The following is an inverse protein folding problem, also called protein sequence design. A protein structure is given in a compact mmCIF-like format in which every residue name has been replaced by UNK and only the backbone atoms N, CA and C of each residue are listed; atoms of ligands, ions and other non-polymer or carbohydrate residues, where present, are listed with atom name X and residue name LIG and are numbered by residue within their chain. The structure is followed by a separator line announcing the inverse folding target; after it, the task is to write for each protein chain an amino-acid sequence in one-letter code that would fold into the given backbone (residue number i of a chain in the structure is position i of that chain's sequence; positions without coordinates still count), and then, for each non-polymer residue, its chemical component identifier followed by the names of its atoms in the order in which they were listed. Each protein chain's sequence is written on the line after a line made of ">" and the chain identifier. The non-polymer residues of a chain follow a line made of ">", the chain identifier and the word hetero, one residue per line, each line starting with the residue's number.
data_IF_174265813189
#
_entry.id   IF_174265813189
#
_cell.length_a   1.000
_cell.length_b   1.000
_cell.length_c   1.000
_cell.angle_alpha   90.00
_cell.angle_beta   90.00
_cell.angle_gamma   90.00
#
_symmetry.space_group_name_H-M   'P 1'
#
loop_
_entity.id
_entity.type
_entity.pdbx_description
1 polymer ?
#
# COMPACT_ATOMS: atom_id res chain seq x y z
N UNK A 1 -66.54 -59.56 -31.88
CA UNK A 1 -65.20 -60.31 -32.45
C UNK A 1 -63.98 -59.59 -33.23
N UNK A 2 -63.33 -60.20 -33.49
CA UNK A 2 -61.98 -59.38 -34.40
C UNK A 2 -62.17 -60.06 -35.97
N UNK A 3 -62.54 -59.17 -36.85
CA UNK A 3 -62.60 -59.79 -38.49
C UNK A 3 -61.77 -59.38 -39.32
N UNK A 4 -61.57 -60.08 -40.49
CA UNK A 4 -60.92 -60.17 -41.20
C UNK A 4 -61.59 -58.60 -42.15
N UNK A 5 -60.63 -57.63 -42.62
CA UNK A 5 -61.11 -57.20 -44.01
C UNK A 5 -59.90 -57.50 -44.77
N UNK A 6 -60.29 -56.85 -46.30
CA UNK A 6 -59.14 -57.11 -47.36
C UNK A 6 -58.15 -56.20 -46.85
N UNK A 7 -57.08 -57.55 -47.38
CA UNK A 7 -55.44 -56.98 -46.89
C UNK A 7 -55.21 -57.32 -45.82
N UNK A 8 -55.82 -58.32 -44.77
CA UNK A 8 -55.63 -58.83 -44.24
C UNK A 8 -55.21 -58.11 -42.51
N UNK A 9 -55.72 -56.92 -42.40
CA UNK A 9 -56.03 -56.46 -41.68
C UNK A 9 -57.02 -56.74 -40.61
N UNK A 10 -57.40 -55.99 -38.99
CA UNK A 10 -58.39 -57.37 -37.98
C UNK A 10 -59.11 -55.65 -38.11
N UNK A 11 -60.30 -55.68 -37.50
CA UNK A 11 -60.98 -55.42 -37.01
C UNK A 11 -62.29 -55.16 -35.94
N UNK A 12 -62.55 -54.71 -35.17
CA UNK A 12 -63.42 -55.20 -34.52
C UNK A 12 -65.12 -54.85 -35.26
N UNK A 13 -65.73 -56.73 -35.18
CA UNK A 13 -67.08 -56.15 -35.81
C UNK A 13 -67.84 -56.44 -34.43
N UNK A 14 -69.63 -56.56 -34.33
CA UNK A 14 -70.39 -56.07 -33.63
C UNK A 14 -70.62 -57.43 -33.14
N UNK A 15 -71.07 -57.72 -31.65
CA UNK A 15 -70.86 -58.84 -31.47
C UNK A 15 -72.06 -60.31 -31.27
N UNK A 16 -72.44 -60.81 -32.23
CA UNK A 16 -73.36 -61.63 -32.48
C UNK A 16 -73.04 -63.58 -32.28
N UNK A 17 -71.60 -63.34 -32.64
CA UNK A 17 -71.05 -64.64 -32.74
C UNK A 17 -69.81 -64.89 -32.15
N UNK A 18 -69.04 -65.98 -31.23
CA UNK A 18 -68.46 -66.55 -30.46
C UNK A 18 -67.47 -67.27 -31.53
N UNK A 19 -66.09 -67.27 -31.27
CA UNK A 19 -65.04 -67.42 -31.82
C UNK A 19 -65.03 -69.04 -31.88
N UNK A 20 -64.89 -70.32 -32.13
CA UNK A 20 -65.08 -71.53 -32.17
C UNK A 20 -63.78 -71.93 -32.75
N UNK A 21 -62.72 -72.23 -31.77
CA UNK A 21 -61.00 -72.77 -32.17
C UNK A 21 -60.34 -73.79 -31.14
N UNK A 22 -59.03 -74.03 -31.57
CA UNK A 22 -58.29 -73.98 -30.94
C UNK A 22 -57.19 -73.42 -30.88
N UNK A 23 -56.74 -72.90 -29.48
CA UNK A 23 -55.55 -72.56 -28.79
C UNK A 23 -55.17 -72.47 -27.78
N UNK A 24 -53.96 -71.84 -27.50
CA UNK A 24 -53.53 -71.80 -26.25
C UNK A 24 -53.80 -71.05 -25.54
N UNK A 25 -54.32 -70.80 -24.20
CA UNK A 25 -54.85 -70.16 -23.19
C UNK A 25 -53.80 -68.99 -23.53
N UNK A 26 -54.15 -67.47 -22.91
CA UNK A 26 -53.92 -65.99 -23.13
C UNK A 26 -52.94 -65.74 -24.15
N UNK A 27 -53.34 -66.10 -25.03
CA UNK A 27 -52.96 -65.40 -26.90
C UNK A 27 -53.72 -65.26 -27.48
N UNK A 28 -53.68 -64.09 -27.52
CA UNK A 28 -54.65 -63.86 -29.51
C UNK A 28 -54.35 -64.90 -30.90
N UNK A 29 -55.41 -65.64 -31.08
CA UNK A 29 -55.21 -66.13 -32.51
C UNK A 29 -55.40 -65.48 -33.86
N UNK A 30 -54.01 -65.22 -34.59
CA UNK A 30 -54.04 -64.93 -35.49
C UNK A 30 -54.10 -65.69 -36.86
N UNK A 31 -55.06 -65.22 -37.95
CA UNK A 31 -54.54 -66.10 -39.16
C UNK A 31 -52.93 -66.57 -39.51
N UNK A 32 -52.86 -67.44 -39.80
CA UNK A 32 -51.30 -67.66 -40.80
C UNK A 32 -51.53 -68.07 -42.03
N UNK A 33 -52.54 -68.53 -42.45
CA UNK A 33 -52.85 -68.43 -43.46
C UNK A 33 -54.41 -68.22 -43.55
N UNK A 34 -55.81 -68.31 -44.58
CA UNK A 34 -56.84 -68.00 -44.84
C UNK A 34 -58.00 -69.12 -44.74
N UNK A 35 -57.02 -70.14 -43.99
CA UNK A 35 -57.84 -71.71 -43.49
C UNK A 35 -56.94 -72.02 -42.32
N UNK A 36 -55.47 -71.18 -41.41
CA UNK A 36 -55.49 -71.94 -40.21
C UNK A 36 -55.53 -70.44 -39.21
N UNK A 37 -55.64 -71.07 -38.49
CA UNK A 37 -55.04 -70.11 -36.99
C UNK A 37 -53.71 -70.73 -36.54
N UNK A 38 -53.20 -69.17 -35.73
CA UNK A 38 -51.56 -69.52 -35.21
C UNK A 38 -51.66 -68.56 -33.60
N UNK A 39 -50.84 -69.00 -32.97
CA UNK A 39 -50.84 -68.05 -31.78
C UNK A 39 -50.24 -66.53 -32.17
N UNK A 40 -50.72 -65.64 -31.94
CA UNK A 40 -49.99 -64.37 -31.64
C UNK A 40 -48.44 -64.44 -30.80
N UNK A 41 -47.53 -63.77 -30.93
CA UNK A 41 -46.28 -63.51 -30.26
C UNK A 41 -47.05 -62.19 -28.68
N UNK A 42 -47.99 -62.09 -29.00
CA UNK A 42 -48.42 -61.58 -27.53
C UNK A 42 -48.86 -61.78 -26.67
N UNK A 43 -48.43 -61.91 -25.31
CA UNK A 43 -49.42 -63.38 -24.19
C UNK A 43 -49.48 -62.44 -23.33
N UNK A 44 -50.55 -62.57 -22.58
CA UNK A 44 -51.00 -62.05 -21.70
C UNK A 44 -50.61 -62.78 -20.11
N UNK A 45 -49.79 -62.37 -19.46
CA UNK A 45 -49.87 -63.23 -18.08
C UNK A 45 -51.40 -64.34 -17.79
N UNK A 46 -50.76 -65.11 -17.15
CA UNK A 46 -51.89 -66.22 -16.29
C UNK A 46 -52.97 -65.53 -15.22
N UNK A 47 -51.96 -64.03 -15.13
CA UNK A 47 -53.19 -63.53 -13.96
C UNK A 47 -53.47 -61.95 -14.00
N UNK A 48 -53.46 -62.22 -15.47
CA UNK A 48 -53.81 -61.31 -16.29
C UNK A 48 -53.44 -59.77 -15.99
N UNK A 49 -52.24 -59.73 -15.41
CA UNK A 49 -51.42 -58.30 -15.32
C UNK A 49 -50.39 -57.20 -16.03
N UNK A 50 -50.42 -58.61 -16.54
CA UNK A 50 -48.86 -57.92 -17.57
C UNK A 50 -49.47 -58.92 -19.32
N UNK A 51 -48.90 -57.80 -20.22
CA UNK A 51 -48.92 -58.43 -21.39
C UNK A 51 -47.40 -58.28 -22.12
N UNK A 52 -46.91 -59.51 -22.48
CA UNK A 52 -45.91 -59.87 -22.97
C UNK A 52 -45.48 -60.19 -24.67
N UNK A 53 -44.18 -59.38 -25.44
CA UNK A 53 -43.90 -59.79 -26.48
C UNK A 53 -42.88 -60.75 -26.24
N UNK A 54 -43.27 -62.12 -27.14
CA UNK A 54 -42.05 -63.28 -27.18
C UNK A 54 -41.04 -62.91 -28.14
N UNK A 55 -41.58 -62.06 -29.06
CA UNK A 55 -40.45 -61.71 -29.77
C UNK A 55 -39.71 -60.43 -29.72
N UNK A 56 -38.34 -59.87 -30.39
CA UNK A 56 -37.80 -59.40 -30.20
C UNK A 56 -37.80 -57.46 -30.32
N UNK A 57 -38.92 -57.31 -31.46
CA UNK A 57 -39.06 -56.22 -31.65
C UNK A 57 -40.63 -55.96 -31.57
N UNK A 58 -40.88 -54.26 -31.37
CA UNK A 58 -42.38 -53.77 -31.61
C UNK A 58 -41.82 -52.27 -32.09
N UNK A 59 -42.84 -52.22 -33.18
CA UNK A 59 -42.67 -51.10 -33.76
C UNK A 59 -44.39 -50.53 -33.47
N UNK A 60 -44.30 -49.43 -33.03
CA UNK A 60 -45.77 -48.49 -32.90
C UNK A 60 -45.16 -47.48 -34.21
N UNK A 61 -46.08 -47.17 -34.99
CA UNK A 61 -46.44 -46.19 -36.03
C UNK A 61 -47.44 -45.47 -35.43
N UNK A 62 -47.38 -44.11 -35.20
CA UNK A 62 -48.09 -43.15 -34.62
C UNK A 62 -48.68 -41.91 -36.05
N UNK A 63 -50.07 -42.38 -36.73
CA UNK A 63 -50.36 -41.63 -37.90
C UNK A 63 -51.29 -40.44 -36.90
N UNK A 64 -50.72 -39.94 -35.83
CA UNK A 64 -51.46 -38.88 -35.10
C UNK A 64 -50.95 -38.56 -33.88
N UNK A 65 -49.59 -37.58 -33.65
CA UNK A 65 -50.24 -36.85 -32.11
C UNK A 65 -49.45 -37.70 -31.48
N UNK A 66 -49.26 -38.70 -30.51
CA UNK A 66 -48.84 -39.69 -29.66
C UNK A 66 -48.61 -40.99 -30.39
N UNK A 67 -47.17 -41.32 -30.63
CA UNK A 67 -46.49 -42.68 -31.11
C UNK A 67 -47.05 -44.08 -29.63
N UNK A 68 -46.65 -43.87 -28.81
CA UNK A 68 -46.65 -44.59 -27.11
C UNK A 68 -46.78 -43.81 -26.16
N UNK A 69 -48.49 -43.49 -25.74
CA UNK A 69 -49.03 -43.04 -24.84
C UNK A 69 -48.85 -42.90 -23.15
N UNK A 70 -48.38 -43.10 -22.35
CA UNK A 70 -48.11 -43.87 -20.59
C UNK A 70 -48.73 -42.80 -19.95
N UNK A 71 -49.20 -43.13 -18.91
CA UNK A 71 -49.80 -42.18 -17.62
C UNK A 71 -49.36 -42.35 -16.78
N UNK A 72 -48.07 -44.19 -16.54
CA UNK A 72 -47.48 -44.58 -15.59
C UNK A 72 -46.32 -44.56 -15.68
N UNK A 73 -45.22 -44.71 -14.80
CA UNK A 73 -43.63 -44.85 -14.94
C UNK A 73 -43.09 -45.61 -15.64
N UNK A 74 -42.55 -45.53 -16.26
CA UNK A 74 -41.82 -46.05 -17.68
C UNK A 74 -40.21 -46.76 -17.25
N UNK A 75 -40.62 -48.21 -17.19
CA UNK A 75 -38.50 -48.68 -16.60
C UNK A 75 -38.24 -49.06 -18.01
N UNK A 76 -36.88 -48.84 -18.93
CA UNK A 76 -36.23 -49.48 -19.97
C UNK A 76 -34.75 -49.28 -19.27
N UNK A 77 -34.30 -50.65 -18.91
CA UNK A 77 -33.46 -51.95 -18.91
C UNK A 77 -32.03 -50.86 -19.79
N UNK A 78 -32.08 -51.11 -20.97
CA UNK A 78 -31.25 -50.80 -22.44
C UNK A 78 -31.24 -49.68 -22.56
N UNK A 79 -29.82 -49.61 -23.38
CA UNK A 79 -30.12 -47.88 -23.89
C UNK A 79 -31.20 -47.16 -24.96
N UNK A 80 -31.57 -46.16 -24.40
CA UNK A 80 -32.32 -45.17 -25.23
C UNK A 80 -32.00 -44.27 -26.39
N UNK A 81 -32.67 -44.50 -27.40
CA UNK A 81 -31.51 -43.77 -28.89
C UNK A 81 -33.22 -42.70 -29.19
N UNK A 82 -32.40 -41.69 -29.39
CA UNK A 82 -33.36 -40.53 -30.26
C UNK A 82 -32.88 -40.01 -31.25
N UNK A 83 -33.13 -40.90 -32.63
CA UNK A 83 -32.20 -40.45 -33.93
C UNK A 83 -33.08 -39.63 -34.53
N UNK A 84 -32.40 -39.01 -35.51
CA UNK A 84 -32.96 -37.87 -36.13
C UNK A 84 -33.23 -36.39 -35.42
N UNK A 85 -33.78 -35.61 -36.00
CA UNK A 85 -34.38 -34.30 -35.20
C UNK A 85 -35.40 -34.42 -34.73
N UNK A 86 -35.41 -35.17 -33.55
CA UNK A 86 -36.32 -34.96 -32.49
C UNK A 86 -35.77 -34.71 -31.45
N UNK A 87 -37.34 -34.73 -30.79
CA UNK A 87 -36.82 -33.64 -29.52
C UNK A 87 -37.31 -34.46 -28.15
N UNK A 88 -36.27 -34.56 -27.18
CA UNK A 88 -36.34 -35.17 -25.88
C UNK A 88 -37.10 -33.86 -24.90
N UNK A 89 -38.32 -34.23 -24.26
CA UNK A 89 -38.82 -33.21 -23.54
C UNK A 89 -39.35 -34.20 -22.62
N UNK A 90 -38.64 -33.14 -21.09
CA UNK A 90 -39.58 -33.36 -19.77
C UNK A 90 -40.02 -32.25 -19.20
N UNK A 91 -41.33 -32.60 -18.64
CA UNK A 91 -41.93 -31.75 -18.59
C UNK A 91 -41.11 -30.39 -17.24
N UNK A 92 -42.21 -30.72 -16.17
CA UNK A 92 -41.90 -30.06 -14.90
C UNK A 92 -41.40 -30.80 -13.67
N UNK A 93 -40.89 -32.25 -14.49
CA UNK A 93 -40.60 -32.98 -13.82
C UNK A 93 -38.79 -33.39 -13.17
N UNK A 94 -38.42 -33.91 -12.38
CA UNK A 94 -37.05 -33.62 -12.09
C UNK A 94 -36.25 -34.56 -13.36
N UNK A 95 -34.82 -34.26 -13.78
CA UNK A 95 -34.07 -34.88 -14.68
C UNK A 95 -33.25 -35.37 -13.84
N UNK A 96 -32.83 -36.73 -13.50
CA UNK A 96 -31.65 -36.92 -12.99
C UNK A 96 -30.64 -37.67 -13.52
N UNK A 97 -29.50 -37.30 -14.05
CA UNK A 97 -28.43 -38.09 -15.05
C UNK A 97 -27.41 -38.34 -14.53
N UNK A 98 -27.14 -40.19 -14.15
CA UNK A 98 -26.34 -40.17 -12.96
C UNK A 98 -24.39 -40.47 -13.82
N UNK A 99 -24.72 -39.92 -14.84
CA UNK A 99 -23.30 -40.30 -15.79
C UNK A 99 -22.57 -38.93 -16.37
N UNK A 100 -22.49 -38.83 -17.02
CA UNK A 100 -21.50 -37.65 -18.30
C UNK A 100 -22.49 -37.13 -19.02
N UNK A 101 -22.74 -35.90 -19.21
CA UNK A 101 -23.82 -35.54 -20.44
C UNK A 101 -22.80 -35.17 -21.18
N UNK A 102 -22.85 -35.26 -22.08
CA UNK A 102 -21.80 -34.59 -23.33
C UNK A 102 -22.68 -34.15 -24.14
N UNK A 103 -22.70 -32.79 -24.23
CA UNK A 103 -23.01 -31.81 -25.41
C UNK A 103 -21.83 -31.44 -26.41
N UNK A 104 -22.54 -31.94 -27.78
CA UNK A 104 -21.78 -31.21 -28.43
C UNK A 104 -21.92 -29.82 -29.80
N UNK A 105 -23.22 -29.53 -29.28
CA UNK A 105 -24.33 -28.46 -29.66
C UNK A 105 -24.43 -27.12 -28.46
N UNK A 106 -25.26 -26.57 -28.61
CA UNK A 106 -25.24 -25.29 -27.73
C UNK A 106 -26.42 -26.20 -26.61
N UNK A 107 -25.90 -25.23 -25.56
CA UNK A 107 -26.77 -25.48 -23.86
C UNK A 107 -27.48 -24.21 -23.56
N UNK A 108 -28.27 -24.50 -23.67
CA UNK A 108 -28.98 -22.71 -22.94
C UNK A 108 -29.70 -23.13 -21.62
N UNK A 109 -29.77 -22.40 -20.32
CA UNK A 109 -30.22 -22.52 -19.10
C UNK A 109 -30.63 -21.29 -18.72
N UNK A 110 -31.67 -20.95 -18.91
CA UNK A 110 -32.90 -19.77 -19.01
C UNK A 110 -32.70 -19.04 -17.32
N UNK A 111 -32.35 -19.90 -16.84
CA UNK A 111 -32.33 -19.55 -15.01
C UNK A 111 -30.67 -19.82 -14.07
N UNK A 112 -30.54 -20.40 -13.00
CA UNK A 112 -29.18 -20.66 -12.40
C UNK A 112 -28.65 -21.79 -12.56
N UNK A 113 -27.21 -22.37 -12.97
CA UNK A 113 -26.31 -23.52 -12.66
C UNK A 113 -25.77 -23.42 -11.69
N UNK A 114 -26.01 -24.65 -10.90
CA UNK A 114 -25.22 -24.80 -9.40
C UNK A 114 -24.21 -25.61 -9.56
N UNK A 115 -23.01 -25.51 -9.18
CA UNK A 115 -21.84 -26.43 -9.46
C UNK A 115 -21.39 -26.54 -8.02
N UNK A 116 -21.32 -28.08 -7.96
CA UNK A 116 -20.62 -27.79 -6.05
C UNK A 116 -19.33 -28.22 -6.09
N UNK A 117 -18.51 -28.35 -6.76
CA UNK A 117 -16.98 -28.62 -7.20
C UNK A 117 -16.15 -27.39 -8.20
N UNK A 118 -15.62 -27.66 -8.68
CA UNK A 118 -15.24 -27.20 -10.20
C UNK A 118 -15.84 -26.93 -11.25
N UNK A 119 -16.45 -26.06 -11.90
CA UNK A 119 -16.56 -25.51 -13.52
C UNK A 119 -15.63 -25.24 -13.94
N UNK A 120 -15.26 -25.90 -14.85
CA UNK A 120 -14.23 -25.70 -16.29
C UNK A 120 -14.49 -25.35 -17.22
N UNK A 121 -14.16 -23.95 -17.12
CA UNK A 121 -14.44 -23.28 -18.85
C UNK A 121 -13.35 -23.70 -20.16
N UNK A 122 -13.44 -24.61 -20.89
CA UNK A 122 -12.33 -24.91 -21.76
C UNK A 122 -11.87 -23.49 -22.37
N UNK A 123 -10.34 -24.09 -23.42
CA UNK A 123 -9.67 -22.86 -23.89
C UNK A 123 -10.77 -21.98 -24.93
N UNK A 124 -12.06 -22.75 -25.57
CA UNK A 124 -12.84 -22.03 -26.43
C UNK A 124 -13.56 -20.93 -25.85
N UNK A 125 -13.96 -20.50 -24.86
CA UNK A 125 -14.80 -19.50 -24.38
C UNK A 125 -14.47 -18.18 -24.57
N UNK A 126 -14.70 -17.55 -25.14
CA UNK A 126 -14.48 -16.52 -26.18
C UNK A 126 -15.29 -15.49 -25.03
N UNK A 127 -16.39 -15.88 -24.48
CA UNK A 127 -17.25 -14.99 -23.47
C UNK A 127 -17.62 -15.36 -22.67
N UNK A 128 -17.09 -15.69 -21.14
CA UNK A 128 -18.38 -16.02 -19.99
C UNK A 128 -18.56 -14.43 -19.77
N UNK A 129 -19.63 -14.19 -20.46
CA UNK A 129 -19.88 -12.20 -19.90
C UNK A 129 -20.60 -13.01 -18.97
N UNK A 130 -20.17 -12.46 -17.36
CA UNK A 130 -20.92 -11.91 -16.63
C UNK A 130 -21.61 -10.91 -17.33
N UNK A 131 -23.41 -11.19 -17.60
CA UNK A 131 -24.13 -9.81 -17.68
C UNK A 131 -24.17 -8.11 -17.15
N UNK A 132 -24.49 -7.19 -17.63
CA UNK A 132 -24.53 -5.91 -17.33
C UNK A 132 -24.73 -5.81 -15.02
N UNK A 133 -24.80 -7.09 -14.74
CA UNK A 133 -25.53 -7.52 -13.77
C UNK A 133 -24.72 -8.32 -12.64
N UNK A 134 -24.27 -9.07 -13.60
CA UNK A 134 -23.57 -10.61 -12.63
C UNK A 134 -21.72 -10.42 -11.85
N UNK A 135 -22.14 -10.28 -11.01
CA UNK A 135 -20.96 -10.31 -9.86
C UNK A 135 -20.28 -11.56 -10.00
N UNK A 136 -18.80 -11.56 -10.02
CA UNK A 136 -18.01 -12.90 -9.46
C UNK A 136 -17.82 -12.95 -7.60
N UNK A 137 -19.01 -12.79 -7.57
CA UNK A 137 -18.32 -12.95 -6.01
C UNK A 137 -17.72 -14.48 -5.58
N UNK A 138 -16.60 -13.79 -4.51
CA UNK A 138 -15.88 -15.32 -4.14
C UNK A 138 -16.60 -15.42 -2.52
N UNK A 139 -16.16 -16.30 -1.95
CA UNK A 139 -16.09 -16.37 -1.08
C UNK A 139 -15.31 -16.04 -0.01
N UNK A 140 -15.39 -15.73 1.14
CA UNK A 140 -14.12 -15.65 2.03
C UNK A 140 -13.14 -16.34 2.77
N UNK A 141 -12.05 -15.80 1.47
CA UNK A 141 -10.48 -16.39 1.34
C UNK A 141 -10.51 -17.19 0.04
N UNK A 142 -11.48 -16.94 -1.21
CA UNK A 142 -11.46 -17.43 -2.36
C UNK A 142 -9.81 -16.21 -2.96
N UNK A 143 -9.18 -17.10 -3.96
CA UNK A 143 -8.57 -16.57 -4.67
C UNK A 143 -8.64 -16.51 -5.85
N UNK A 144 -8.79 -15.08 -7.17
CA UNK A 144 -8.42 -15.53 -7.85
C UNK A 144 -7.05 -15.81 -9.00
N UNK A 145 -7.10 -16.70 -9.26
CA UNK A 145 -5.48 -17.58 -9.17
C UNK A 145 -5.51 -17.33 -11.59
N UNK A 146 -4.42 -16.38 -11.68
CA UNK A 146 -4.40 -16.24 -12.67
C UNK A 146 -2.64 -16.87 -13.56
N UNK A 147 -2.98 -18.04 -14.09
CA UNK A 147 -2.11 -19.15 -14.66
C UNK A 147 -1.76 -19.30 -16.34
N UNK A 148 -0.28 -18.97 -16.70
CA UNK A 148 0.19 -18.85 -17.89
C UNK A 148 0.66 -17.45 -18.40
N UNK A 149 1.67 -18.02 -19.52
CA UNK A 149 2.03 -16.23 -19.99
C UNK A 149 0.51 -15.55 -20.46
N UNK A 150 0.73 -14.34 -20.07
CA UNK A 150 0.15 -12.71 -20.19
C UNK A 150 -0.85 -13.26 -19.64
N UNK A 151 -1.48 -14.00 -18.31
CA UNK A 151 -2.40 -14.32 -17.84
C UNK A 151 -2.58 -12.91 -16.87
N UNK A 152 -3.98 -11.92 -17.21
CA UNK A 152 -4.05 -10.76 -16.88
C UNK A 152 -5.59 -10.22 -16.38
N UNK A 153 -5.90 -9.73 -15.04
CA UNK A 153 -7.38 -8.84 -15.15
C UNK A 153 -6.95 -7.59 -15.78
N UNK A 154 -7.89 -7.24 -16.54
CA UNK A 154 -8.19 -6.23 -17.37
C UNK A 154 -9.84 -5.25 -16.73
N UNK A 155 -8.83 -4.06 -16.17
CA UNK A 155 -10.19 -3.16 -15.71
C UNK A 155 -10.48 -2.42 -16.75
N UNK A 156 -12.00 -1.82 -16.13
CA UNK A 156 -12.36 -0.65 -17.14
C UNK A 156 -11.57 0.83 -17.42
N UNK A 157 -11.68 1.18 -18.49
CA UNK A 157 -10.32 2.27 -18.42
C UNK A 157 -10.84 4.00 -17.76
N UNK A 158 -11.88 3.62 -17.26
CA UNK A 158 -12.22 4.73 -15.82
C UNK A 158 -12.98 3.92 -15.05
N UNK A 159 -12.38 4.31 -13.83
CA UNK A 159 -13.57 3.97 -12.70
C UNK A 159 -14.96 4.73 -12.67
N UNK A 160 -15.61 4.66 -11.85
CA UNK A 160 -16.98 5.13 -12.19
C UNK A 160 -17.43 5.41 -10.52
N UNK A 161 -17.45 5.00 -9.76
CA UNK A 161 -17.32 5.17 -8.49
C UNK A 161 -16.02 4.42 -7.99
N UNK A 162 -16.46 5.38 -6.39
CA UNK A 162 -14.85 5.64 -5.51
C UNK A 162 -14.28 3.88 -5.16
N UNK A 163 -15.52 3.23 -5.22
CA UNK A 163 -14.46 1.62 -5.52
C UNK A 163 -14.09 0.80 -6.05
N UNK A 164 -13.88 1.68 -7.42
CA UNK A 164 -13.99 0.63 -8.44
C UNK A 164 -12.51 -0.10 -8.78
N UNK A 165 -11.78 -0.46 -8.83
CA UNK A 165 -10.39 -0.38 -9.21
C UNK A 165 -10.37 0.39 -10.52
N UNK A 166 -9.36 1.18 -10.95
CA UNK A 166 -8.42 1.36 -11.93
C UNK A 166 -7.79 0.68 -12.54
N UNK A 167 -7.53 0.52 -13.91
CA UNK A 167 -6.54 -0.42 -14.92
C UNK A 167 -5.21 1.25 -14.87
N UNK A 168 -4.17 0.24 -15.27
CA UNK A 168 -3.24 1.08 -14.90
C UNK A 168 -2.75 2.00 -15.89
N UNK A 169 -3.42 2.18 -17.41
CA UNK A 169 -3.36 3.66 -18.25
C UNK A 169 -4.20 4.37 -17.58
N UNK A 170 -5.09 4.11 -16.97
CA UNK A 170 -5.91 5.41 -16.24
C UNK A 170 -5.11 5.89 -14.78
N UNK A 171 -4.76 4.91 -14.39
CA UNK A 171 -3.58 5.56 -13.14
C UNK A 171 -2.43 6.75 -13.92
N UNK A 172 -2.18 6.10 -15.04
CA UNK A 172 -0.70 6.62 -15.66
C UNK A 172 -1.02 8.09 -16.48
N UNK A 173 -2.11 7.90 -16.77
CA UNK A 173 -2.80 9.17 -17.82
C UNK A 173 -3.65 10.49 -17.29
N UNK A 174 -5.01 9.87 -16.20
CA UNK A 174 -5.23 11.28 -15.72
C UNK A 174 -4.70 11.86 -14.46
N UNK A 175 -4.62 12.78 -14.48
CA UNK A 175 -3.74 14.15 -13.77
C UNK A 175 -4.74 13.97 -12.57
N UNK A 176 -5.87 13.11 -12.34
CA UNK A 176 -7.15 13.55 -10.75
C UNK A 176 -6.77 11.81 -10.50
N UNK A 177 -6.41 10.45 -11.31
CA UNK A 177 -6.43 9.46 -10.18
C UNK A 177 -6.20 9.13 -9.11
N UNK A 178 -5.91 9.83 -8.16
CA UNK A 178 -4.80 10.11 -6.78
C UNK A 178 -4.02 10.85 -6.90
N UNK A 179 -3.69 11.12 -5.98
CA UNK A 179 -2.04 12.14 -5.79
C UNK A 179 -1.44 12.24 -6.20
N UNK A 180 -0.95 11.15 -7.00
CA UNK A 180 0.43 10.43 -7.28
C UNK A 180 0.20 11.05 -8.95
N UNK A 181 1.27 11.82 -9.30
CA UNK A 181 1.54 12.04 -10.67
C UNK A 181 2.83 11.60 -10.89
N UNK A 182 3.06 10.99 -12.18
CA UNK A 182 4.37 10.19 -12.58
C UNK A 182 5.09 11.34 -13.67
N UNK A 183 6.53 11.90 -13.09
CA UNK A 183 7.04 12.42 -14.12
C UNK A 183 8.58 11.58 -14.16
N UNK A 184 8.31 10.86 -15.68
CA UNK A 184 9.39 10.05 -15.64
C UNK A 184 9.61 8.66 -15.00
N UNK A 185 10.99 8.83 -14.19
CA UNK A 185 11.35 7.63 -13.20
C UNK A 185 10.75 7.87 -11.97
N UNK A 186 10.04 9.10 -11.93
CA UNK A 186 10.16 9.59 -10.59
C UNK A 186 8.27 9.69 -9.93
N UNK A 187 7.39 9.35 -9.36
CA UNK A 187 6.23 9.38 -8.62
C UNK A 187 6.40 10.23 -7.61
N UNK A 188 5.51 11.66 -7.66
CA UNK A 188 5.12 13.05 -7.13
C UNK A 188 4.06 12.95 -6.68
N UNK A 189 3.89 13.79 -5.48
CA UNK A 189 2.32 14.29 -5.17
C UNK A 189 2.23 15.69 -6.13
N UNK A 190 1.04 15.14 -6.51
CA UNK A 190 0.58 16.50 -7.51
C UNK A 190 0.01 17.40 -6.86
N UNK A 191 -0.43 17.82 -5.56
CA UNK A 191 -0.76 19.18 -5.13
C UNK A 191 -0.01 19.34 -3.82
N UNK A 192 0.36 20.41 -3.00
CA UNK A 192 1.10 20.64 -2.03
C UNK A 192 0.40 20.77 -0.82
N UNK A 193 -0.86 20.27 -1.10
CA UNK A 193 -2.01 19.78 0.05
C UNK A 193 -1.94 18.16 -0.06
N UNK A 194 -1.23 17.56 -0.40
CA UNK A 194 -1.27 15.71 -0.71
C UNK A 194 -0.61 15.31 0.42
N UNK A 195 -0.36 14.06 1.42
CA UNK A 195 0.47 14.14 2.10
C UNK A 195 0.20 12.19 2.27
N UNK A 196 1.50 11.98 1.95
CA UNK A 196 1.82 10.28 1.90
C UNK A 196 1.94 9.91 3.39
N UNK A 197 0.28 9.60 3.86
CA UNK A 197 0.10 8.78 4.82
C UNK A 197 0.98 7.58 4.96
N UNK A 198 2.23 7.53 5.85
CA UNK A 198 3.00 6.34 5.77
C UNK A 198 2.18 6.07 7.56
N UNK A 199 1.10 4.99 7.40
CA UNK A 199 0.76 3.98 8.55
C UNK A 199 -0.43 4.67 10.03
N UNK A 200 -0.87 3.79 10.83
CA UNK A 200 -1.61 3.94 11.76
C UNK A 200 -0.29 4.26 12.93
N UNK A 201 -1.01 4.29 14.32
CA UNK A 201 -0.38 4.36 15.48
C UNK A 201 0.90 3.85 15.88
N UNK A 202 0.97 2.79 15.12
CA UNK A 202 2.84 1.98 15.00
C UNK A 202 2.73 0.65 13.34
N UNK A 203 3.31 1.22 12.78
CA UNK A 203 3.81 1.02 11.27
C UNK A 203 4.78 -0.25 11.13
N UNK A 204 4.76 -1.51 10.68
CA UNK A 204 5.54 -2.39 10.41
C UNK A 204 6.55 -2.03 9.41
N UNK A 205 6.31 -0.92 8.81
CA UNK A 205 7.06 -0.25 8.02
C UNK A 205 7.67 1.14 8.06
N UNK A 206 8.80 1.32 8.27
CA UNK A 206 9.39 2.85 8.09
C UNK A 206 9.65 3.73 6.51
N UNK A 207 9.23 4.36 6.36
CA UNK A 207 9.67 5.47 5.13
C UNK A 207 11.27 5.05 4.82
N UNK A 208 11.94 4.19 4.47
CA UNK A 208 13.58 3.60 4.80
C UNK A 208 13.57 3.91 2.83
N UNK A 209 14.48 4.88 2.70
CA UNK A 209 14.79 5.72 2.00
C UNK A 209 16.02 5.67 2.10
N UNK A 210 16.60 4.55 1.73
CA UNK A 210 17.97 4.16 1.31
C UNK A 210 18.28 3.66 -0.07
N UNK A 211 19.31 4.12 -0.64
CA UNK A 211 19.69 3.33 -1.60
C UNK A 211 20.91 2.59 -1.38
N UNK A 212 21.51 1.44 -1.32
CA UNK A 212 22.33 0.41 -1.47
C UNK A 212 23.95 1.23 -1.94
N UNK A 213 24.28 2.00 -2.23
CA UNK A 213 24.97 2.89 -2.74
C UNK A 213 24.68 4.47 -2.72
N UNK A 214 24.30 5.09 -1.50
CA UNK A 214 24.31 6.65 -2.03
C UNK A 214 25.40 7.75 -2.05
N UNK A 215 25.52 8.63 -3.63
CA UNK A 215 26.56 9.18 -3.57
C UNK A 215 26.55 10.26 -2.67
N UNK A 216 27.41 11.27 -2.57
CA UNK A 216 27.58 12.23 -2.04
C UNK A 216 27.02 13.87 -2.28
N UNK A 217 26.27 13.24 -3.79
CA UNK A 217 24.97 14.05 -4.18
C UNK A 217 23.26 13.78 -4.18
N UNK A 218 23.39 12.67 -3.57
CA UNK A 218 21.90 12.19 -3.09
C UNK A 218 21.59 12.80 -1.67
N UNK A 219 20.24 13.51 -2.48
CA UNK A 219 19.47 14.10 -1.10
C UNK A 219 18.10 13.07 -0.89
N UNK A 220 17.93 13.03 0.35
CA UNK A 220 16.60 12.48 0.75
C UNK A 220 15.61 13.15 0.97
N UNK A 221 15.55 14.42 0.79
CA UNK A 221 14.04 15.21 1.02
C UNK A 221 14.99 16.83 0.39
N UNK A 222 14.36 16.66 -0.56
CA UNK A 222 14.41 18.30 -0.89
C UNK A 222 13.65 19.34 -1.05
N UNK A 223 13.22 20.12 0.30
CA UNK A 223 12.33 20.98 0.40
C UNK A 223 12.70 22.23 -0.49
N UNK A 224 12.39 22.46 -1.67
CA UNK A 224 12.81 23.44 -2.81
C UNK A 224 12.35 24.70 -2.15
N UNK A 225 13.04 25.29 -1.81
CA UNK A 225 13.12 27.19 -1.64
C UNK A 225 13.07 27.93 -2.98
N UNK A 226 11.34 27.90 -2.98
CA UNK A 226 10.64 28.87 -3.78
C UNK A 226 11.10 29.84 -3.25
N UNK A 227 10.24 31.76 -4.04
CA UNK A 227 10.85 32.49 -3.48
C UNK A 227 9.40 32.89 -2.45
N UNK A 228 8.80 31.75 -1.86
CA UNK A 228 8.06 32.45 -0.74
C UNK A 228 8.46 31.64 0.47
N UNK A 229 9.08 32.62 1.20
CA UNK A 229 9.82 32.40 2.42
C UNK A 229 8.83 32.22 4.23
N UNK A 230 7.70 31.26 3.77
CA UNK A 230 6.19 31.25 4.18
C UNK A 230 6.34 29.58 4.66
N UNK A 231 6.51 28.92 3.82
CA UNK A 231 6.07 27.48 3.81
C UNK A 231 6.94 26.25 4.22
N UNK A 232 8.79 26.75 4.69
CA UNK A 232 9.96 26.04 4.66
C UNK A 232 9.93 25.41 6.78
N UNK A 233 8.85 25.12 6.82
CA UNK A 233 9.47 23.84 8.06
C UNK A 233 8.95 22.72 8.00
N UNK A 234 10.46 22.48 7.66
CA UNK A 234 11.11 21.27 7.88
C UNK A 234 10.95 21.13 9.83
N UNK A 235 10.08 20.41 10.41
CA UNK A 235 10.54 20.18 12.06
C UNK A 235 10.41 18.78 12.29
N UNK A 236 11.88 18.60 12.50
CA UNK A 236 12.16 17.68 13.01
C UNK A 236 11.80 17.26 14.38
N UNK A 237 11.26 16.25 14.99
CA UNK A 237 10.69 15.81 16.44
C UNK A 237 12.06 14.33 16.21
N UNK A 238 12.64 14.39 17.30
CA UNK A 238 13.61 13.08 17.77
C UNK A 238 13.25 13.01 19.11
N UNK A 239 13.10 11.70 19.63
CA UNK A 239 13.20 11.53 20.96
C UNK A 239 14.66 11.01 21.26
N UNK A 240 15.84 11.14 20.48
CA UNK A 240 16.53 10.78 20.58
C UNK A 240 18.06 11.53 19.77
N UNK A 241 19.22 11.41 19.50
CA UNK A 241 20.31 11.99 19.14
C UNK A 241 20.22 12.28 17.18
N UNK A 242 20.33 13.71 17.09
CA UNK A 242 20.83 13.69 15.47
C UNK A 242 22.18 13.66 15.11
N UNK A 243 22.38 13.49 14.27
CA UNK A 243 23.69 12.92 13.94
C UNK A 243 24.26 14.14 12.19
N UNK A 244 25.18 14.77 12.26
CA UNK A 244 25.44 15.74 11.01
C UNK A 244 26.46 14.68 10.57
N UNK A 245 27.09 13.98 9.79
CA UNK A 245 28.38 13.94 9.26
C UNK A 245 29.08 15.02 8.55
N UNK A 246 28.33 16.20 8.20
CA UNK A 246 28.49 17.00 7.01
C UNK A 246 28.54 18.56 8.37
N UNK A 247 28.27 19.71 7.67
CA UNK A 247 28.33 21.46 7.89
C UNK A 247 27.02 20.85 8.46
N UNK A 248 26.25 22.04 8.91
CA UNK A 248 24.96 22.66 9.64
C UNK A 248 25.66 24.00 9.15
N UNK A 249 24.53 24.51 8.13
CA UNK A 249 24.40 25.71 8.36
C UNK A 249 22.90 26.03 8.69
N UNK A 250 23.51 27.57 8.89
CA UNK A 250 21.63 28.48 10.19
C UNK A 250 22.28 29.74 9.58
N UNK A 251 20.56 30.05 8.58
CA UNK A 251 20.77 32.00 8.18
C UNK A 251 19.77 32.60 9.13
N UNK A 252 19.00 32.13 10.03
CA UNK A 252 18.21 32.47 11.24
C UNK A 252 18.80 31.96 12.44
N UNK A 253 18.24 32.56 13.68
CA UNK A 253 19.03 32.12 14.66
C UNK A 253 19.26 30.74 15.40
N UNK A 254 20.31 30.57 16.26
CA UNK A 254 20.35 29.33 16.93
C UNK A 254 19.67 29.45 18.68
N UNK A 255 18.68 28.34 18.50
CA UNK A 255 18.05 28.61 20.11
C UNK A 255 18.35 27.26 20.57
N UNK A 256 18.97 26.99 21.70
CA UNK A 256 19.31 25.44 22.36
C UNK A 256 19.12 25.78 23.89
N UNK A 257 18.00 24.95 24.10
CA UNK A 257 17.50 24.64 25.67
C UNK A 257 18.60 24.19 26.68
N UNK A 258 19.71 23.85 26.15
CA UNK A 258 20.39 23.06 26.67
C UNK A 258 22.40 23.66 26.08
N UNK A 259 23.33 22.79 26.75
CA UNK A 259 24.36 23.04 27.22
C UNK A 259 25.10 23.22 25.41
N UNK A 260 25.94 23.69 24.80
CA UNK A 260 26.48 23.42 23.74
C UNK A 260 28.35 23.15 24.16
N UNK A 261 28.33 22.09 23.48
CA UNK A 261 30.05 21.47 23.38
C UNK A 261 30.67 22.06 21.85
N UNK A 262 31.64 22.17 22.01
CA UNK A 262 32.71 22.38 21.07
C UNK A 262 34.06 21.68 21.25
N UNK A 263 34.06 20.69 20.59
CA UNK A 263 35.76 20.02 20.37
C UNK A 263 36.40 21.15 19.98
N UNK A 264 36.02 21.69 18.42
CA UNK A 264 36.98 22.62 18.17
C UNK A 264 36.73 24.16 18.19
N UNK A 265 37.45 24.79 17.28
CA UNK A 265 37.68 26.46 17.76
C UNK A 265 35.93 26.90 17.13
N UNK A 266 35.54 27.63 18.44
CA UNK A 266 34.55 29.02 17.39
C UNK A 266 34.99 30.45 17.54
N UNK A 267 34.58 30.90 16.00
CA UNK A 267 34.79 32.19 15.66
C UNK A 267 33.37 32.75 15.83
N UNK A 268 33.06 33.59 16.47
CA UNK A 268 32.12 34.76 16.74
C UNK A 268 32.58 35.89 15.72
N UNK A 269 31.96 36.44 14.89
CA UNK A 269 32.23 37.57 13.97
C UNK A 269 31.85 38.93 14.73
N UNK A 270 30.70 38.70 15.70
CA UNK A 270 29.99 39.84 16.11
C UNK A 270 30.42 39.92 17.52
N UNK A 271 29.61 40.61 18.52
CA UNK A 271 30.11 40.44 19.91
C UNK A 271 28.77 38.78 20.70
N UNK A 272 29.76 38.92 21.60
CA UNK A 272 29.49 37.56 22.47
C UNK A 272 29.03 38.12 23.68
N UNK A 273 27.61 37.84 24.34
CA UNK A 273 27.31 38.54 25.38
C UNK A 273 26.90 37.31 26.39
N UNK A 274 27.44 37.17 27.90
CA UNK A 274 27.02 36.65 28.63
C UNK A 274 26.05 37.31 29.82
N UNK A 275 24.90 36.54 30.11
CA UNK A 275 24.15 37.14 31.39
C UNK A 275 24.99 36.60 32.47
N UNK A 276 25.87 35.92 32.75
CA UNK A 276 26.42 35.29 34.09
C UNK A 276 27.75 35.46 33.95
N UNK A 277 28.72 34.79 34.19
CA UNK A 277 30.16 34.74 34.40
C UNK A 277 30.91 34.02 32.75
N UNK A 278 31.96 34.47 32.18
CA UNK A 278 32.30 34.28 31.42
C UNK A 278 34.10 33.61 32.00
N UNK A 279 34.08 32.29 31.68
CA UNK A 279 35.37 31.55 31.84
C UNK A 279 36.04 31.72 30.58
N UNK A 280 37.56 32.04 30.88
CA UNK A 280 38.75 31.92 30.15
C UNK A 280 39.60 31.29 30.68
N UNK A 281 40.33 29.96 30.45
CA UNK A 281 41.21 29.55 30.60
C UNK A 281 42.56 29.25 30.16
N UNK A 282 42.42 30.16 28.93
CA UNK A 282 43.61 30.59 28.71
C UNK A 282 44.15 31.97 28.67
N UNK A 283 44.51 32.73 28.02
CA UNK A 283 44.71 33.99 27.90
C UNK A 283 43.78 34.64 26.87
N UNK A 284 42.88 36.19 28.02
CA UNK A 284 42.21 36.66 27.21
C UNK A 284 43.30 37.83 26.11
N UNK A 285 42.86 37.55 24.75
CA UNK A 285 43.37 38.88 24.14
C UNK A 285 42.23 39.82 24.06
N UNK A 286 43.04 41.26 24.39
CA UNK A 286 41.84 42.57 24.16
C UNK A 286 42.87 43.26 23.06
N UNK A 287 42.26 43.73 21.84
CA UNK A 287 43.07 44.71 21.00
C UNK A 287 42.42 46.08 21.14
N UNK A 288 41.17 46.39 21.36
CA UNK A 288 40.61 47.14 21.91
C UNK A 288 40.57 47.87 23.30
N UNK A 289 39.91 48.95 23.71
CA UNK A 289 39.84 49.33 24.83
C UNK A 289 38.99 48.39 25.83
N UNK A 290 39.40 47.95 27.41
CA UNK A 290 38.94 47.11 27.76
C UNK A 290 38.18 48.03 29.10
N UNK A 291 37.30 47.86 29.53
CA UNK A 291 36.19 48.42 30.40
C UNK A 291 35.68 47.72 31.34
N UNK A 292 36.06 48.22 33.10
CA UNK A 292 35.56 47.29 34.03
C UNK A 292 34.72 47.82 34.34
N UNK A 293 33.18 47.98 35.10
CA UNK A 293 32.33 48.59 35.88
C UNK A 293 32.82 48.55 37.01
N UNK A 294 33.73 47.23 37.90
CA UNK A 294 33.75 46.89 38.96
C UNK A 294 35.15 47.04 39.31
N UNK A 295 35.79 46.13 40.53
CA UNK A 295 37.14 45.88 40.21
C UNK A 295 37.68 44.61 39.62
N UNK A 296 39.16 45.40 39.29
CA UNK A 296 39.91 43.93 38.60
C UNK A 296 40.83 43.43 39.97
N UNK A 297 40.89 42.03 40.20
CA UNK A 297 41.90 41.77 40.69
C UNK A 297 42.75 40.82 40.36
N UNK A 298 44.01 41.47 40.22
CA UNK A 298 45.00 39.93 39.64
C UNK A 298 45.77 39.80 40.73
N UNK A 299 46.36 38.40 41.08
CA UNK A 299 46.79 37.65 41.46
C UNK A 299 48.50 37.68 41.15
N UNK A 300 48.89 38.02 39.44
CA UNK A 300 49.88 37.54 39.40
C UNK A 300 50.08 39.52 39.10
N UNK A 301 51.45 39.50 38.20
CA UNK A 301 52.14 41.06 37.68
C UNK A 301 51.00 41.43 36.84
N UNK A 302 51.08 42.56 36.89
CA UNK A 302 49.97 43.53 35.46
C UNK A 302 51.51 44.69 35.09
N UNK A 303 51.52 44.68 33.60
CA UNK A 303 52.15 45.83 33.69
C UNK A 303 51.05 46.48 32.69
N UNK A 304 51.12 47.95 33.07
CA UNK A 304 50.55 48.83 31.83
C UNK A 304 51.15 49.43 31.38
N UNK A 305 50.92 49.68 29.76
CA UNK A 305 52.00 50.48 29.10
C UNK A 305 52.95 49.36 28.54
N UNK A 306 53.33 49.72 27.49
CA UNK A 306 54.92 49.11 26.66
C UNK A 306 55.36 50.15 26.39
N UNK A 307 55.18 51.56 26.38
CA UNK A 307 56.33 52.64 25.15
C UNK A 307 56.83 53.06 26.88
N UNK A 308 57.71 53.74 26.85
CA UNK A 308 58.44 55.06 27.58
C UNK A 308 57.87 56.26 27.56
N UNK A 309 56.67 56.36 26.74
CA UNK A 309 55.56 58.03 26.40
C UNK A 309 54.36 57.40 27.39
N UNK A 310 54.30 55.96 27.95
CA UNK A 310 52.73 55.99 28.20
C UNK A 310 52.41 56.22 29.50
N UNK A 311 51.26 57.23 29.67
CA UNK A 311 50.85 57.78 31.24
C UNK A 311 50.11 56.68 31.67
N UNK A 312 50.19 56.32 33.42
CA UNK A 312 49.35 55.75 33.90
C UNK A 312 48.50 57.03 34.63
N UNK A 313 47.08 57.28 34.59
CA UNK A 313 46.70 58.33 34.88
C UNK A 313 45.69 57.78 35.96
N UNK A 314 45.42 57.63 37.36
CA UNK A 314 44.74 57.70 37.72
C UNK A 314 43.84 59.03 38.40
N UNK A 315 42.54 59.26 38.21
CA UNK A 315 41.85 60.29 37.97
C UNK A 315 41.12 59.97 39.84
N UNK A 316 41.01 60.97 40.79
CA UNK A 316 39.94 61.09 41.89
C UNK A 316 40.53 59.97 43.00
N UNK A 317 41.08 60.26 44.61
CA UNK A 317 41.07 59.30 45.58
C UNK A 317 41.72 58.02 45.07
N UNK A 318 42.24 57.86 44.00
CA UNK A 318 42.83 56.59 43.87
C UNK A 318 44.13 56.52 44.67
N UNK A 319 44.01 55.44 45.90
CA UNK A 319 45.66 55.54 46.60
C UNK A 319 46.31 54.81 45.39
N UNK A 320 47.34 54.77 44.86
CA UNK A 320 48.33 54.16 44.45
C UNK A 320 48.92 53.05 44.96
N UNK A 321 48.99 51.89 45.65
CA UNK A 321 49.50 50.85 46.71
C UNK A 321 50.60 49.93 45.99
N UNK A 322 52.23 50.92 45.59
CA UNK A 322 53.16 50.05 45.15
C UNK A 322 53.38 49.18 45.92
N UNK A 323 53.18 48.49 46.32
CA UNK A 323 53.98 47.77 47.74
C UNK A 323 54.02 46.07 46.96
N UNK A 324 55.37 46.59 46.20
CA UNK A 324 56.56 45.42 45.45
C UNK A 324 57.26 44.41 46.65
N UNK A 325 56.02 44.36 47.42
CA UNK A 325 57.33 43.55 48.56
C UNK A 325 56.29 43.86 50.10
N UNK A 326 56.73 43.27 51.37
CA UNK A 326 55.76 43.41 52.29
C UNK A 326 55.74 44.93 52.66
N UNK A 327 54.91 45.75 52.55
CA UNK A 327 54.63 47.00 53.37
C UNK A 327 55.67 46.95 54.72
N UNK A 328 56.39 47.49 54.51
CA UNK A 328 57.07 48.34 56.15
C UNK A 328 56.12 49.65 55.80
N UNK A 329 55.52 50.10 57.36
CA UNK A 329 54.41 50.95 57.35
C UNK A 329 55.09 52.70 57.53
N UNK A 330 56.44 52.81 56.73
CA UNK A 330 56.59 53.66 56.88
C UNK A 330 57.28 54.50 55.19
N UNK A 331 57.19 53.70 53.51
CA UNK A 331 57.35 54.37 52.93
C UNK A 331 56.14 54.58 51.71
N UNK A 332 56.14 55.50 51.44
CA UNK A 332 54.33 56.08 50.44
C UNK A 332 54.80 55.49 48.83
N UNK A 333 56.23 55.62 48.35
CA UNK A 333 56.48 56.20 47.12
C UNK A 333 58.27 55.78 46.82
N UNK A 334 58.07 54.21 45.92
CA UNK A 334 59.55 54.28 45.66
C UNK A 334 59.77 54.78 44.06
N UNK A 335 60.70 55.34 43.91
CA UNK A 335 60.52 55.89 42.24
C UNK A 335 62.42 55.31 41.99
N UNK A 336 61.75 54.39 41.04
CA UNK A 336 63.00 53.81 40.19
C UNK A 336 63.89 54.58 38.89
N UNK A 337 64.77 55.43 38.76
CA UNK A 337 65.74 56.40 37.35
C UNK A 337 66.57 55.76 36.36
N UNK A 338 66.58 55.38 35.67
CA UNK A 338 67.52 54.85 34.45
C UNK A 338 68.46 56.21 34.16
N UNK A 339 69.65 55.87 34.10
CA UNK A 339 70.75 56.65 33.93
C UNK A 339 70.33 57.87 32.97
N UNK A 340 70.03 59.49 33.41
CA UNK A 340 70.56 60.42 32.08
C UNK A 340 70.87 61.78 32.87
N UNK A 341 72.08 61.98 32.65
CA UNK A 341 73.02 62.73 33.27
C UNK A 341 72.02 64.35 33.46
N UNK A 342 71.79 64.92 34.35
CA UNK A 342 71.17 65.88 35.44
C UNK A 342 69.86 66.03 34.80
N UNK A 343 68.91 65.24 35.05
CA UNK A 343 67.73 65.23 35.63
C UNK A 343 67.14 64.77 36.81
N UNK A 344 66.32 65.66 37.73
CA UNK A 344 65.87 65.42 39.30
C UNK A 344 65.11 63.89 39.10
N UNK A 345 65.26 62.88 39.69
CA UNK A 345 65.05 61.60 40.18
C UNK A 345 63.67 61.48 40.54
N UNK A 346 63.03 62.98 41.18
CA UNK A 346 61.64 62.88 41.31
C UNK A 346 60.85 64.46 41.20
N UNK A 347 60.46 65.19 40.43
CA UNK A 347 59.96 66.52 40.90
C UNK A 347 58.26 65.78 41.50
N UNK A 348 57.85 66.78 42.62
CA UNK A 348 56.64 66.81 43.30
C UNK A 348 56.25 67.90 42.63
N UNK A 349 54.89 68.33 42.31
CA UNK A 349 54.22 69.28 42.04
C UNK A 349 53.22 69.49 43.28
N UNK A 350 52.85 71.20 43.32
CA UNK A 350 51.64 71.57 43.66
C UNK A 350 50.92 72.47 43.45
N UNK A 351 49.92 72.12 41.75
CA UNK A 351 48.95 72.87 41.72
C UNK A 351 50.15 72.98 40.21
N UNK A 352 50.00 74.27 39.99
CA UNK A 352 51.67 74.31 38.44
C UNK A 352 52.48 74.40 38.97
N UNK A 353 53.11 74.50 40.76
CA UNK A 353 54.20 74.88 40.92
C UNK A 353 55.18 73.96 41.56
N UNK A 354 56.39 73.69 41.48
CA UNK A 354 57.49 72.41 41.60
C UNK A 354 57.41 72.51 43.03
N UNK A 355 57.39 71.88 44.01
CA UNK A 355 56.67 71.85 45.57
C UNK A 355 57.84 70.89 46.13
N UNK A 356 58.35 69.95 45.34
CA UNK A 356 59.96 69.27 46.03
C UNK A 356 60.44 68.89 44.75
N UNK A 357 61.90 68.31 44.47
CA UNK A 357 62.16 67.19 44.32
C UNK A 357 63.31 66.70 44.93
N UNK A 358 63.60 65.87 44.45
CA UNK A 358 64.90 65.00 44.76
C UNK A 358 65.83 64.71 43.67
N UNK A 359 67.28 65.40 43.73
CA UNK A 359 68.08 65.74 42.82
C UNK A 359 68.67 63.92 43.18
N UNK A 360 69.14 63.40 41.54
CA UNK A 360 70.12 62.08 42.08
C UNK A 360 71.51 63.05 42.36
N UNK A 361 72.26 62.11 43.73
CA UNK A 361 73.54 62.65 44.51
C UNK A 361 74.52 62.01 43.32
#
# INVERSE_FOLDING_TARGET
>A
MLKKVAGGAMVWGNDDAGVSGTGTQYRIPMWNSDTTLANSVMNQDGGLNSITLLASSMTIQGTGGDGLGVTGAVKLGGAVSILGANTFTVGTGLTTLGGALNVTGVSTLTDALTVHNYAQFGSGVTKSTFTTGGNLNMTSNGDIVLLGANAQITLPNAPVDGTDAANKNYVDTSPNAGPWDKSGINVRLDTITDIVGVGIDSPLAKLHVSSNNAAAADYLFIVSSGPLAANNRLTIKVDGQTNLSGTLGVTGDVDLDAKLNVDGTSTFVSSVTAKSNMGIAGTLGVTGAAALSDNLTVNGNTTLGNAATDWIVAKSSTTIDIAGGAVDNTSALTVKGTDSSGIYAAKFYSGANLAAWIKKK
#
